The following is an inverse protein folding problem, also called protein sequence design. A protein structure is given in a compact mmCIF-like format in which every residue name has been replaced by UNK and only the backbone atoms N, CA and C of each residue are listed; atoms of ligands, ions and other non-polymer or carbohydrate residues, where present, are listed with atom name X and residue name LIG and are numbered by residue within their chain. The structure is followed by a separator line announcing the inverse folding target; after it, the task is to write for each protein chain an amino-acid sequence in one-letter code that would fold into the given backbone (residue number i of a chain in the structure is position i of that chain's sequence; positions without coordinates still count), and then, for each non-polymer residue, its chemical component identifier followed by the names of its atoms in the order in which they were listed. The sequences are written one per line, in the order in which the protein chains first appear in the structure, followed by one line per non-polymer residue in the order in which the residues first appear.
data_IF_420600492889
#
_entry.id   IF_420600492889
#
_cell.length_a   1.000
_cell.length_b   1.000
_cell.length_c   1.000
_cell.angle_alpha   90.00
_cell.angle_beta   90.00
_cell.angle_gamma   90.00
#
_symmetry.space_group_name_H-M   'P 1'
#
loop_
_entity.id
_entity.type
_entity.pdbx_description
1 polymer ?
#
# COMPACT_ATOMS: atom_id res chain seq x y z
N UNK A 1 -14.42 16.44 -10.07
CA UNK A 1 -14.95 15.40 -11.02
C UNK A 1 -15.71 14.16 -10.72
N UNK A 2 -15.50 13.94 -9.56
CA UNK A 2 -16.36 12.41 -9.20
C UNK A 2 -17.79 12.99 -8.89
N UNK A 3 -18.46 13.53 -9.65
CA UNK A 3 -20.19 14.15 -9.37
C UNK A 3 -20.96 12.50 -9.56
N UNK A 4 -20.38 11.87 -10.57
CA UNK A 4 -21.21 10.93 -10.52
C UNK A 4 -21.48 9.88 -9.58
N UNK A 5 -22.38 9.42 -8.81
CA UNK A 5 -23.04 8.55 -7.42
C UNK A 5 -22.25 7.06 -8.01
N UNK A 6 -22.16 6.67 -9.22
CA UNK A 6 -21.67 5.53 -9.85
C UNK A 6 -20.55 5.16 -9.20
N UNK A 7 -19.66 6.14 -9.73
CA UNK A 7 -18.08 6.39 -9.10
C UNK A 7 -17.60 6.16 -8.08
N UNK A 8 -18.06 7.30 -7.41
CA UNK A 8 -18.55 7.86 -5.85
C UNK A 8 -18.20 6.13 -5.32
N UNK A 9 -18.97 4.86 -5.44
CA UNK A 9 -19.55 3.97 -4.53
C UNK A 9 -17.93 3.27 -4.05
N UNK A 10 -16.94 3.20 -5.20
CA UNK A 10 -15.56 2.54 -4.70
C UNK A 10 -14.62 3.71 -4.24
N UNK A 11 -14.46 4.95 -5.03
CA UNK A 11 -13.57 5.93 -4.52
C UNK A 11 -13.56 6.57 -3.64
N UNK A 12 -14.96 6.44 -2.95
CA UNK A 12 -14.93 6.91 -1.30
C UNK A 12 -14.09 6.23 -0.64
N UNK A 13 -13.67 4.79 -1.11
CA UNK A 13 -12.65 4.16 -0.23
C UNK A 13 -11.66 4.12 -0.47
N UNK A 14 -11.43 4.18 -2.05
CA UNK A 14 -9.97 4.20 -2.22
C UNK A 14 -8.99 5.21 -2.44
N UNK A 15 -9.70 6.95 -2.52
CA UNK A 15 -9.24 7.64 -2.67
C UNK A 15 -8.92 8.41 -1.17
N UNK A 16 -8.71 8.13 -0.01
CA UNK A 16 -8.54 8.70 1.15
C UNK A 16 -6.99 7.53 1.36
N UNK A 17 -7.24 6.90 0.81
CA UNK A 17 -6.03 5.65 0.47
C UNK A 17 -4.86 6.41 -0.15
N UNK A 18 -5.06 6.39 -1.30
CA UNK A 18 -4.28 7.05 -2.32
C UNK A 18 -3.83 8.55 -1.74
N UNK A 19 -4.73 9.53 -1.51
CA UNK A 19 -4.21 10.87 -0.76
C UNK A 19 -3.25 10.45 0.02
N UNK A 20 -2.42 9.43 1.17
CA UNK A 20 -1.94 9.16 1.58
C UNK A 20 -0.32 9.24 1.47
N UNK A 21 -0.41 8.96 -0.54
CA UNK A 21 0.89 8.98 -1.18
C UNK A 21 0.64 10.04 -1.83
N UNK A 22 0.30 10.68 -1.90
CA UNK A 22 0.61 12.18 -2.03
C UNK A 22 1.95 12.83 -1.78
N UNK A 23 2.68 12.43 -0.90
CA UNK A 23 4.16 12.57 -0.46
C UNK A 23 4.94 11.93 -1.63
N UNK A 24 4.75 11.00 -2.49
CA UNK A 24 6.04 10.87 -3.72
C UNK A 24 5.17 11.58 -4.61
N UNK A 25 6.25 11.95 -5.98
CA UNK A 25 5.61 12.41 -7.14
C UNK A 25 5.28 10.96 -8.07
N UNK A 26 5.14 11.80 -9.35
CA UNK A 26 4.97 10.35 -10.81
C UNK A 26 6.25 9.27 -11.19
N UNK A 27 7.52 9.47 -10.20
CA UNK A 27 8.55 9.20 -10.43
C UNK A 27 8.91 8.14 -9.08
N UNK A 28 8.20 7.89 -8.22
CA UNK A 28 8.17 7.80 -6.85
C UNK A 28 8.77 8.20 -5.95
N UNK A 29 9.72 9.47 -6.40
CA UNK A 29 10.32 10.53 -5.63
C UNK A 29 9.62 11.11 -4.10
N UNK A 30 10.22 11.07 -3.40
CA UNK A 30 9.88 11.75 -1.76
C UNK A 30 9.70 13.42 -2.05
N UNK A 31 8.21 13.74 -1.80
CA UNK A 31 8.42 15.64 -2.10
C UNK A 31 7.46 15.93 -0.54
N UNK A 32 7.82 17.40 -0.61
CA UNK A 32 7.44 17.89 0.97
C UNK A 32 6.61 19.23 0.38
N UNK A 33 6.91 19.30 -1.22
CA UNK A 33 5.99 20.48 -1.54
C UNK A 33 5.51 20.30 -3.03
N UNK A 34 4.41 20.49 -3.82
CA UNK A 34 4.28 21.15 -4.64
C UNK A 34 5.26 22.24 -5.40
N UNK A 35 5.43 22.20 -6.31
CA UNK A 35 5.77 23.47 -7.29
C UNK A 35 4.63 24.18 -8.43
N UNK A 36 4.74 25.07 -8.61
CA UNK A 36 3.71 25.59 -9.47
C UNK A 36 4.50 26.84 -10.15
N UNK A 37 4.39 26.56 -11.41
CA UNK A 37 5.37 28.22 -12.51
C UNK A 37 4.07 29.45 -12.69
N UNK A 38 4.70 30.23 -13.06
CA UNK A 38 4.32 31.60 -13.46
C UNK A 38 2.55 31.69 -13.38
N UNK A 39 2.53 30.67 -14.70
CA UNK A 39 0.85 30.24 -14.72
C UNK A 39 0.13 29.60 -13.70
N UNK A 40 0.54 29.62 -12.55
CA UNK A 40 0.11 28.06 -11.96
C UNK A 40 -0.18 27.03 -12.08
N UNK A 41 0.72 26.41 -12.86
CA UNK A 41 0.25 25.25 -13.18
C UNK A 41 1.26 24.34 -12.24
N UNK A 42 1.27 23.07 -12.13
CA UNK A 42 1.52 22.23 -11.68
C UNK A 42 3.29 21.80 -12.44
N UNK A 43 4.07 22.36 -11.45
CA UNK A 43 5.32 21.95 -12.38
C UNK A 43 5.90 20.84 -11.80
N UNK A 44 6.62 19.89 -13.05
CA UNK A 44 6.87 18.41 -12.72
C UNK A 44 8.30 18.58 -12.57
N UNK A 45 8.94 17.81 -11.52
CA UNK A 45 10.42 17.82 -11.61
C UNK A 45 11.10 16.90 -12.40
N UNK A 46 11.18 17.17 -14.02
CA UNK A 46 11.36 16.26 -14.56
C UNK A 46 12.36 16.78 -15.73
N UNK A 47 12.63 18.13 -15.47
CA UNK A 47 13.96 18.84 -16.42
C UNK A 47 15.19 18.96 -15.30
N UNK A 48 16.02 19.43 -16.37
CA UNK A 48 17.27 19.79 -15.85
C UNK A 48 17.38 21.87 -15.51
N UNK A 49 16.17 22.09 -15.53
CA UNK A 49 15.97 23.17 -15.55
C UNK A 49 15.41 23.80 -13.99
N UNK A 50 14.62 23.04 -13.41
CA UNK A 50 14.08 22.87 -12.27
C UNK A 50 14.71 23.84 -11.16
N UNK A 51 16.17 23.38 -10.64
CA UNK A 51 16.89 23.78 -9.77
C UNK A 51 17.26 25.56 -10.11
N UNK A 52 17.54 25.90 -11.52
CA UNK A 52 17.46 27.24 -11.74
C UNK A 52 16.32 27.84 -11.88
N UNK A 53 15.14 27.43 -11.85
CA UNK A 53 14.00 28.29 -11.92
C UNK A 53 13.42 28.45 -10.51
N UNK A 54 13.69 27.55 -9.84
CA UNK A 54 13.90 27.79 -8.39
C UNK A 54 14.73 28.60 -7.54
N UNK A 55 15.97 28.98 -8.12
CA UNK A 55 16.49 29.82 -7.99
C UNK A 55 16.31 31.28 -7.94
N UNK A 56 15.75 31.36 -8.72
CA UNK A 56 15.30 32.50 -9.70
C UNK A 56 14.17 32.83 -9.29
N UNK A 57 13.48 31.93 -8.30
CA UNK A 57 12.27 32.45 -7.98
C UNK A 57 10.93 32.25 -8.56
N UNK A 58 11.02 31.51 -10.00
CA UNK A 58 9.90 31.23 -11.14
C UNK A 58 8.66 30.33 -10.54
N UNK A 59 9.21 29.93 -9.32
CA UNK A 59 8.75 28.27 -8.98
C UNK A 59 8.12 29.09 -7.46
N UNK A 60 6.40 28.56 -7.47
CA UNK A 60 5.67 28.65 -6.09
C UNK A 60 5.61 27.67 -5.62
N UNK A 61 5.71 27.52 -4.19
CA UNK A 61 5.84 26.13 -3.53
C UNK A 61 4.41 26.67 -3.34
N UNK A 62 3.66 24.94 -2.21
CA UNK A 62 2.71 24.49 -1.31
C UNK A 62 2.76 23.53 -1.05
N UNK A 63 2.94 23.62 0.48
CA UNK A 63 3.46 22.29 1.24
C UNK A 63 2.15 21.04 0.67
N UNK A 64 2.93 20.14 0.50
CA UNK A 64 2.19 18.78 0.27
C UNK A 64 0.68 18.36 1.63
N UNK A 65 -0.32 18.48 1.39
CA UNK A 65 -0.74 17.46 1.89
C UNK A 65 -1.51 16.24 1.81
N UNK A 66 -0.64 15.00 2.60
CA UNK A 66 -0.80 13.87 2.18
C UNK A 66 -1.32 12.76 3.40
N UNK A 67 -2.05 13.73 3.80
CA UNK A 67 -2.97 13.03 5.25
C UNK A 67 -4.05 11.95 4.61
N UNK A 68 -4.63 10.96 4.87
CA UNK A 68 -5.29 9.92 3.91
C UNK A 68 -6.50 9.33 5.65
N UNK A 69 -7.21 8.39 5.05
CA UNK A 69 -7.19 7.64 5.89
C UNK A 69 -7.52 6.05 5.32
N UNK A 70 -7.44 5.64 6.36
CA UNK A 70 -7.67 3.93 6.11
C UNK A 70 -9.13 3.60 6.79
N UNK A 71 -9.96 3.42 6.17
CA UNK A 71 -11.40 3.04 6.42
C UNK A 71 -11.92 1.76 5.67
N UNK A 72 -12.75 0.90 6.62
CA UNK A 72 -13.27 -0.38 5.95
C UNK A 72 -12.40 -1.87 6.02
N UNK A 73 -11.07 -1.39 6.69
CA UNK A 73 -10.23 -2.92 6.56
C UNK A 73 -11.11 -3.87 7.66
N UNK A 74 -11.78 -3.57 8.18
CA UNK A 74 -12.63 -4.90 9.62
C UNK A 74 -11.62 -4.72 10.76
N UNK A 75 -10.76 -4.03 11.02
CA UNK A 75 -9.64 -3.85 11.77
C UNK A 75 -10.11 -2.61 12.42
N UNK A 76 -10.56 -2.50 13.35
CA UNK A 76 -10.64 -0.89 13.96
C UNK A 76 -9.02 -0.60 14.70
N UNK A 77 -8.26 -1.62 15.03
CA UNK A 77 -7.15 -1.18 15.09
C UNK A 77 -6.62 -0.03 14.57
N UNK A 78 -6.61 -0.73 12.79
CA UNK A 78 -5.62 -0.01 11.77
C UNK A 78 -6.51 0.93 11.01
N UNK A 79 -7.43 1.30 11.18
CA UNK A 79 -8.77 2.14 10.71
C UNK A 79 -8.34 3.58 11.45
N UNK A 80 -8.67 4.58 10.42
CA UNK A 80 -8.48 5.97 11.02
C UNK A 80 -7.40 6.86 10.36
N UNK A 81 -7.49 8.28 10.62
CA UNK A 81 -6.83 9.21 9.77
C UNK A 81 -5.30 9.00 9.86
N UNK A 82 -4.51 9.31 8.80
CA UNK A 82 -2.97 8.90 8.74
C UNK A 82 -2.38 10.00 8.11
N UNK A 83 -1.18 10.65 8.71
CA UNK A 83 -0.29 11.83 8.19
C UNK A 83 -0.14 11.66 6.93
N UNK A 84 0.64 10.25 6.54
CA UNK A 84 0.99 10.27 5.28
C UNK A 84 1.11 8.34 5.24
N UNK A 85 1.51 8.19 3.90
CA UNK A 85 2.36 6.97 3.36
C UNK A 85 2.89 6.07 4.51
N UNK A 86 3.78 6.85 4.52
CA UNK A 86 4.85 5.93 5.50
C UNK A 86 4.19 5.16 6.70
N UNK A 87 3.13 6.38 7.69
CA UNK A 87 2.35 5.96 9.05
C UNK A 87 1.31 4.92 8.68
N UNK A 88 0.82 5.01 7.14
CA UNK A 88 -0.02 4.32 7.11
C UNK A 88 0.48 2.72 6.54
N UNK A 89 1.40 2.95 6.16
CA UNK A 89 2.12 1.09 6.07
C UNK A 89 2.98 0.72 6.99
N UNK A 90 3.47 1.37 8.51
CA UNK A 90 3.38 0.82 9.68
C UNK A 90 2.60 0.29 10.43
N UNK A 91 1.35 1.06 10.17
CA UNK A 91 -0.17 0.47 10.56
C UNK A 91 -0.15 -0.36 10.34
N UNK A 92 -0.53 -0.71 8.57
CA UNK A 92 -0.96 -2.24 7.95
C UNK A 92 0.34 -3.23 8.42
N UNK A 93 1.52 -2.67 8.27
CA UNK A 93 2.73 -3.76 8.86
C UNK A 93 2.55 -4.45 10.26
N UNK A 94 1.56 -3.71 10.65
CA UNK A 94 1.46 -4.36 12.35
C UNK A 94 -0.15 -5.13 12.07
N UNK A 95 -0.94 -5.23 11.02
CA UNK A 95 -2.49 -5.93 11.55
C UNK A 95 -1.89 -7.23 10.81
N UNK A 96 -2.43 -7.99 11.42
CA UNK A 96 -2.75 -9.94 11.34
C UNK A 96 -3.69 -9.87 10.41
N UNK A 97 -4.70 -8.92 10.04
CA UNK A 97 -5.24 -8.92 8.78
C UNK A 97 -4.10 -8.61 7.71
N UNK A 98 -3.53 -7.59 7.99
CA UNK A 98 -3.28 -7.63 6.15
C UNK A 98 -1.76 -8.60 5.88
N UNK A 99 -1.38 -8.86 6.90
CA UNK A 99 -0.32 -10.24 7.14
C UNK A 99 -0.75 -11.55 6.58
N UNK A 100 -2.19 -12.06 7.20
CA UNK A 100 -3.26 -13.15 6.63
C UNK A 100 -2.93 -13.10 5.16
N UNK A 101 -3.93 -11.43 4.57
CA UNK A 101 -4.03 -11.12 3.73
C UNK A 101 -3.00 -11.39 2.22
N UNK A 102 -1.67 -11.65 2.74
CA UNK A 102 -0.39 -11.82 2.34
C UNK A 102 -0.04 -12.97 1.85
N UNK A 103 0.00 -13.76 3.16
CA UNK A 103 0.30 -15.06 3.28
C UNK A 103 -0.98 -16.00 2.01
N UNK A 104 -2.29 -15.19 2.13
CA UNK A 104 -3.52 -16.23 0.66
C UNK A 104 -2.58 -15.45 -0.39
N UNK A 105 -2.01 -14.32 -0.41
CA UNK A 105 -1.57 -14.01 -2.04
C UNK A 105 -0.27 -14.97 -2.10
N UNK A 106 0.06 -15.28 -1.52
CA UNK A 106 1.29 -16.04 -1.71
C UNK A 106 0.78 -17.93 -1.95
N UNK A 107 -0.01 -18.37 -0.66
CA UNK A 107 -0.66 -19.21 -1.41
C UNK A 107 -1.53 -19.30 -2.43
N UNK A 108 -1.73 -18.42 -2.86
CA UNK A 108 -2.53 -18.75 -3.93
C UNK A 108 -1.91 -18.58 -5.49
N UNK A 109 -0.74 -17.72 -5.44
CA UNK A 109 0.64 -18.23 -6.04
C UNK A 109 1.66 -19.46 -6.22
N UNK A 110 1.78 -19.69 -5.08
CA UNK A 110 2.25 -21.22 -5.27
C UNK A 110 1.94 -22.31 -5.53
N UNK A 111 -0.04 -22.20 -5.08
CA UNK A 111 -0.65 -23.54 -5.06
C UNK A 111 -1.28 -23.30 -6.95
N UNK A 112 -1.51 -22.02 -7.53
CA UNK A 112 -2.22 -21.93 -8.57
C UNK A 112 -3.43 -21.78 -8.43
N UNK A 113 -4.19 -21.88 -7.44
CA UNK A 113 -5.33 -21.98 -7.23
C UNK A 113 -5.88 -20.84 -5.76
N UNK A 114 -7.16 -20.61 -5.97
CA UNK A 114 -7.83 -20.49 -4.46
C UNK A 114 -7.24 -21.12 -3.43
N UNK A 115 -7.58 -20.84 -2.25
CA UNK A 115 -7.65 -21.75 -1.14
C UNK A 115 -8.80 -21.94 -0.85
N UNK A 116 -9.61 -23.11 -0.21
CA UNK A 116 -10.39 -24.01 -0.04
C UNK A 116 -10.86 -24.35 1.66
N UNK A 117 -11.29 -24.56 2.02
CA UNK A 117 -11.72 -24.96 3.61
C UNK A 117 -10.63 -25.79 4.47
N UNK A 118 -10.37 -26.97 2.88
CA UNK A 118 -9.01 -27.85 3.42
C UNK A 118 -7.58 -27.39 3.53
N UNK A 119 -7.43 -26.45 3.15
CA UNK A 119 -6.13 -25.61 3.24
C UNK A 119 -6.02 -24.78 4.63
N UNK A 120 -6.88 -24.40 5.05
CA UNK A 120 -7.03 -23.82 6.48
C UNK A 120 -5.50 -24.12 7.55
N UNK A 121 -5.83 -25.21 7.86
CA UNK A 121 -3.90 -25.97 8.28
C UNK A 121 -3.00 -25.21 7.96
N UNK A 122 -2.83 -25.40 6.59
CA UNK A 122 -1.53 -25.06 5.44
C UNK A 122 -1.38 -23.62 6.00
N UNK A 123 -2.78 -22.94 6.10
CA UNK A 123 -2.94 -21.29 5.94
C UNK A 123 -1.56 -20.87 7.20
N UNK A 124 -3.07 -21.51 8.75
CA UNK A 124 -2.32 -21.52 9.87
C UNK A 124 -0.98 -22.06 10.04
N UNK A 125 -0.18 -22.71 9.78
CA UNK A 125 1.06 -22.83 9.92
C UNK A 125 1.94 -22.28 9.34
N UNK A 126 1.36 -21.71 8.13
CA UNK A 126 2.08 -20.66 7.29
C UNK A 126 2.53 -19.30 8.46
N UNK A 127 1.06 -19.01 8.58
CA UNK A 127 1.31 -18.31 9.38
C UNK A 127 1.94 -18.07 10.43
N UNK A 128 1.89 -19.00 11.40
CA UNK A 128 3.12 -19.44 12.44
C UNK A 128 4.00 -19.41 12.36
N UNK A 129 4.87 -20.02 11.02
CA UNK A 129 5.88 -20.70 10.52
C UNK A 129 6.13 -18.76 10.16
N UNK A 130 5.84 -17.67 9.83
CA UNK A 130 6.38 -16.45 9.36
C UNK A 130 6.35 -15.86 10.70
N UNK A 131 5.20 -16.35 11.89
CA UNK A 131 5.21 -15.18 13.12
C UNK A 131 6.58 -15.53 13.98
N UNK A 132 6.92 -16.78 14.04
CA UNK A 132 7.52 -17.45 14.72
C UNK A 132 9.41 -17.32 14.62
N UNK A 133 9.38 -17.33 13.29
CA UNK A 133 10.62 -16.39 12.75
C UNK A 133 10.81 -15.12 12.30
N UNK A 134 10.01 -14.19 13.61
CA UNK A 134 10.20 -12.76 13.38
C UNK A 134 10.07 -11.90 11.73
N UNK A 135 9.15 -12.78 11.04
CA UNK A 135 8.48 -12.21 9.61
C UNK A 135 9.53 -12.92 8.90
N UNK A 136 9.63 -13.76 8.70
CA UNK A 136 11.03 -14.67 7.63
C UNK A 136 10.17 -15.29 6.34
N UNK A 137 10.40 -14.12 5.57
CA UNK A 137 10.08 -14.76 3.96
C UNK A 137 9.85 -16.05 3.84
N UNK A 138 11.32 -16.80 4.13
CA UNK A 138 11.92 -17.67 3.27
C UNK A 138 11.16 -18.80 4.46
N UNK A 139 10.96 -18.51 6.05
CA UNK A 139 10.69 -19.47 6.88
C UNK A 139 8.78 -19.34 6.16
N UNK A 140 8.27 -18.67 5.67
CA UNK A 140 6.86 -18.94 4.93
C UNK A 140 6.70 -19.46 3.85
N UNK A 141 7.46 -19.67 3.09
CA UNK A 141 7.37 -19.86 1.64
C UNK A 141 8.24 -21.44 2.12
N UNK A 142 8.91 -22.01 2.57
CA UNK A 142 9.58 -23.14 3.74
C UNK A 142 8.06 -24.23 3.63
N UNK A 143 7.51 -23.12 4.53
CA UNK A 143 6.08 -23.85 5.59
C UNK A 143 5.09 -24.06 4.15
N UNK A 144 5.01 -23.02 2.88
CA UNK A 144 3.86 -23.37 1.94
C UNK A 144 4.34 -24.54 1.49
N UNK A 145 5.53 -24.19 0.92
CA UNK A 145 5.93 -25.48 -0.17
C UNK A 145 6.21 -27.39 0.40
N UNK A 146 6.64 -27.40 1.69
CA UNK A 146 6.22 -28.16 2.18
C UNK A 146 4.78 -28.77 2.96
N UNK A 147 3.58 -28.27 2.68
CA UNK A 147 2.56 -28.28 3.36
C UNK A 147 1.95 -29.35 2.24
N UNK A 148 1.15 -30.11 3.05
CA UNK A 148 0.00 -31.22 2.19
C UNK A 148 -0.84 -30.58 0.80
N UNK A 149 -0.95 -29.71 1.29
CA UNK A 149 -1.90 -28.53 0.11
C UNK A 149 -0.94 -28.39 -1.34
N UNK A 150 0.71 -28.43 -1.13
CA UNK A 150 1.50 -27.94 -2.20
C UNK A 150 1.84 -29.86 -2.69
N UNK A 151 2.12 -30.74 -1.91
CA UNK A 151 2.68 -31.94 -2.35
C UNK A 151 1.84 -33.34 -2.64
N UNK A 152 0.53 -32.81 -2.24
CA UNK A 152 -0.82 -33.85 -2.76
C UNK A 152 -1.84 -32.75 -3.66
N UNK A 153 -1.43 -32.19 -4.50
CA UNK A 153 -2.59 -31.49 -5.50
C UNK A 153 -3.33 -32.38 -5.83
N UNK A 154 -4.39 -32.07 -5.87
CA UNK A 154 -5.69 -32.36 -6.62
C UNK A 154 -5.86 -31.70 -8.01
#
# INVERSE_FOLDING_TARGET
PLRNQRCWKCHRKMNPLGEAFEIFDDWGRYRTHHYFDENGEIYLRRDNQFDRKLKEGKLTTRKVDASGEIAFSGDPQIDGKVKDAIEMMQRLGRSDRARQSFIRHLFRYFMGRNEMLSDSKTLIEADKAYVNNGGSFKALVVSLLSSDSFLYRR
#
